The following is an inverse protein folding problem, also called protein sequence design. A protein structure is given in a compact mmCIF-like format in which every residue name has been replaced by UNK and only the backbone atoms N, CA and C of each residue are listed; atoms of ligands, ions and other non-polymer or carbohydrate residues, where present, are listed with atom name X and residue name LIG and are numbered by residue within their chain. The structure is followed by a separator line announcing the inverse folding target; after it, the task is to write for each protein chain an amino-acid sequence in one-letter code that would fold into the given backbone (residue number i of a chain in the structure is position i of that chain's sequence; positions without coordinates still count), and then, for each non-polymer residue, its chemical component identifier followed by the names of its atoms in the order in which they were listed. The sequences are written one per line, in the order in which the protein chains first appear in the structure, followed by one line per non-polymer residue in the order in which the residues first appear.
data_IF_932331168139
#
_entry.id   IF_932331168139
#
_cell.length_a   1.000
_cell.length_b   1.000
_cell.length_c   1.000
_cell.angle_alpha   90.00
_cell.angle_beta   90.00
_cell.angle_gamma   90.00
#
_symmetry.space_group_name_H-M   'P 1'
#
loop_
_entity.id
_entity.type
_entity.pdbx_description
1 polymer ?
#
# COMPACT_ATOMS: atom_id res chain seq x y z
N UNK A 1 -22.70 1.29 20.55
CA UNK A 1 -22.74 2.87 20.10
C UNK A 1 -20.86 2.85 20.05
N UNK A 2 -20.15 3.53 18.94
CA UNK A 2 -19.10 4.30 19.10
C UNK A 2 -18.16 2.95 18.18
N UNK A 3 -18.86 1.88 17.29
CA UNK A 3 -17.90 1.24 16.68
C UNK A 3 -17.69 1.66 15.23
N UNK A 4 -15.87 1.63 15.23
CA UNK A 4 -16.36 2.39 13.81
C UNK A 4 -16.97 1.69 12.82
N UNK A 5 -17.01 2.18 11.30
CA UNK A 5 -17.69 1.93 10.61
C UNK A 5 -17.13 0.73 9.53
N UNK A 6 -15.62 0.68 9.84
CA UNK A 6 -14.43 -0.70 9.26
C UNK A 6 -14.40 -1.85 9.87
N UNK A 7 -15.01 -1.41 10.97
CA UNK A 7 -15.00 -2.46 11.94
C UNK A 7 -16.32 -3.31 11.79
N UNK A 8 -17.28 -2.35 11.77
CA UNK A 8 -18.38 -3.13 11.99
C UNK A 8 -19.01 -3.90 10.45
N UNK A 9 -18.68 -3.50 9.02
CA UNK A 9 -18.29 -3.92 7.97
C UNK A 9 -17.76 -5.02 7.98
N UNK A 10 -16.77 -5.11 8.62
CA UNK A 10 -15.77 -6.55 8.50
C UNK A 10 -16.61 -7.34 9.19
N UNK A 11 -16.96 -7.03 10.53
CA UNK A 11 -18.37 -8.09 11.48
C UNK A 11 -18.98 -8.50 10.52
N UNK A 12 -20.05 -7.73 10.18
CA UNK A 12 -21.31 -8.30 8.82
C UNK A 12 -20.49 -8.70 7.51
N UNK A 13 -19.07 -9.38 7.52
CA UNK A 13 -18.36 -10.00 6.36
C UNK A 13 -18.49 -9.32 5.02
N UNK A 14 -18.34 -7.89 4.72
CA UNK A 14 -18.36 -6.78 3.73
C UNK A 14 -16.66 -6.38 3.82
N UNK A 15 -16.08 -6.50 3.07
CA UNK A 15 -14.58 -6.31 2.83
C UNK A 15 -14.60 -5.03 2.41
N UNK A 16 -14.40 -3.50 2.90
CA UNK A 16 -13.61 -2.16 2.45
C UNK A 16 -11.85 -2.12 2.50
N UNK A 17 -11.96 -1.61 0.95
CA UNK A 17 -10.40 -1.34 0.92
C UNK A 17 -9.93 -0.41 1.47
N UNK A 18 -8.97 -0.99 2.38
CA UNK A 18 -7.78 -0.53 4.02
C UNK A 18 -7.11 -0.32 3.54
N UNK A 19 -5.79 0.01 3.06
CA UNK A 19 -4.32 -0.71 2.83
C UNK A 19 -3.63 0.13 4.29
N UNK A 20 -4.32 1.36 4.89
CA UNK A 20 -3.58 1.67 5.58
C UNK A 20 -4.16 0.93 7.20
N UNK A 21 -5.03 -0.16 7.40
CA UNK A 21 -5.49 -0.73 8.52
C UNK A 21 -6.24 0.25 9.60
N UNK A 22 -6.89 1.11 9.08
CA UNK A 22 -7.56 2.15 9.91
C UNK A 22 -6.88 3.30 10.37
N UNK A 23 -5.80 3.69 9.70
CA UNK A 23 -4.60 5.06 10.75
C UNK A 23 -5.60 5.90 9.84
N UNK A 24 -6.50 6.41 8.67
CA UNK A 24 -6.98 7.45 8.58
C UNK A 24 -5.92 8.32 7.69
N UNK A 25 -4.98 7.62 6.46
CA UNK A 25 -3.87 8.11 6.10
C UNK A 25 -4.01 8.13 4.23
N UNK A 26 -4.69 6.86 4.03
CA UNK A 26 -4.77 6.70 2.70
C UNK A 26 -6.21 6.93 1.91
N UNK A 27 -7.19 6.89 2.74
CA UNK A 27 -8.21 7.49 2.33
C UNK A 27 -9.25 6.75 0.90
N UNK A 28 -8.75 5.43 1.18
CA UNK A 28 -9.57 4.05 0.29
C UNK A 28 -10.65 3.24 1.25
N UNK A 29 -11.04 4.02 2.05
CA UNK A 29 -11.95 3.31 2.64
C UNK A 29 -13.27 4.49 3.18
N UNK A 30 -13.61 4.68 1.84
CA UNK A 30 -14.87 5.57 1.40
C UNK A 30 -16.28 4.43 1.76
N UNK A 31 -16.96 5.25 2.15
CA UNK A 31 -18.32 5.06 2.33
C UNK A 31 -19.20 6.28 2.04
N UNK A 32 -20.73 5.91 1.45
CA UNK A 32 -21.54 6.70 1.36
C UNK A 32 -22.73 6.70 2.00
N UNK A 33 -22.75 7.32 3.22
CA UNK A 33 -24.11 7.47 3.86
C UNK A 33 -25.58 8.25 3.22
N UNK A 34 -25.97 7.13 4.03
CA UNK A 34 -27.27 7.78 3.22
C UNK A 34 -28.65 8.09 4.14
N UNK A 35 -28.34 7.32 5.09
CA UNK A 35 -29.28 7.46 6.19
C UNK A 35 -28.79 7.28 7.88
N UNK A 36 -29.30 8.36 8.40
CA UNK A 36 -28.59 8.08 10.23
C UNK A 36 -27.28 9.12 10.40
N UNK A 37 -27.22 8.88 11.36
CA UNK A 37 -26.11 9.80 12.33
C UNK A 37 -24.96 9.28 12.65
N UNK A 38 -23.90 10.09 12.41
CA UNK A 38 -23.00 9.02 12.51
C UNK A 38 -21.50 10.39 13.20
N UNK A 39 -20.91 10.06 13.73
CA UNK A 39 -19.68 10.97 14.36
C UNK A 39 -18.08 11.04 13.15
N UNK A 40 -17.65 11.98 12.65
CA UNK A 40 -17.54 11.98 11.57
C UNK A 40 -15.52 12.69 12.18
N UNK A 41 -14.74 11.76 12.08
CA UNK A 41 -13.29 13.02 12.13
C UNK A 41 -12.92 13.84 10.71
N UNK A 42 -12.42 15.33 11.13
CA UNK A 42 -12.28 15.93 10.24
C UNK A 42 -10.99 15.26 9.36
N UNK A 43 -11.04 15.23 7.92
CA UNK A 43 -10.20 14.56 6.98
C UNK A 43 -9.93 15.50 6.18
N UNK A 44 -8.54 15.58 5.38
CA UNK A 44 -8.13 16.11 3.82
C UNK A 44 -8.34 15.52 3.15
N UNK A 45 -8.67 14.23 3.45
CA UNK A 45 -8.50 13.20 1.98
C UNK A 45 -9.83 12.82 1.54
N UNK A 46 -10.78 13.92 1.78
CA UNK A 46 -11.98 14.12 0.92
C UNK A 46 -12.49 15.22 0.83
N UNK A 47 -12.16 15.73 -0.33
CA UNK A 47 -13.04 17.44 -1.35
C UNK A 47 -14.40 17.22 -0.55
N UNK A 48 -14.73 18.65 -0.61
CA UNK A 48 -15.79 19.17 -0.49
C UNK A 48 -16.82 18.94 -1.18
N UNK A 49 -16.74 18.55 -2.63
CA UNK A 49 -17.76 18.06 -2.64
C UNK A 49 -18.01 16.37 -2.94
N UNK A 50 -17.02 15.33 -2.60
CA UNK A 50 -17.19 14.52 -1.95
C UNK A 50 -18.10 14.27 -0.64
N UNK A 51 -17.79 14.95 0.22
CA UNK A 51 -18.81 15.66 1.30
C UNK A 51 -20.05 15.66 1.29
N UNK A 52 -20.25 16.78 0.60
CA UNK A 52 -21.64 17.24 0.07
C UNK A 52 -22.50 16.08 -0.38
N UNK A 53 -21.74 15.11 -1.20
CA UNK A 53 -22.67 13.54 -1.88
C UNK A 53 -22.41 12.95 -0.61
N UNK A 54 -22.14 13.16 0.54
CA UNK A 54 -22.68 12.20 1.90
C UNK A 54 -21.25 11.39 2.12
N UNK A 55 -19.79 11.48 1.08
CA UNK A 55 -18.66 10.77 1.76
C UNK A 55 -18.33 10.73 2.87
N UNK A 56 -17.78 9.61 3.38
CA UNK A 56 -17.43 9.39 4.48
C UNK A 56 -16.18 8.53 4.22
N UNK A 57 -15.26 8.40 5.68
CA UNK A 57 -14.45 7.49 5.67
C UNK A 57 -14.61 6.53 6.31
N UNK A 58 -14.33 5.41 6.29
CA UNK A 58 -15.27 4.17 7.05
C UNK A 58 -14.10 4.46 8.83
N UNK A 59 -13.06 4.18 8.50
CA UNK A 59 -11.95 4.25 9.61
C UNK A 59 -11.94 5.32 10.38
N UNK A 60 -13.03 6.38 9.89
CA UNK A 60 -12.93 7.60 10.76
C UNK A 60 -14.07 8.15 11.14
N UNK A 61 -14.90 6.72 11.22
CA UNK A 61 -16.29 6.99 11.20
C UNK A 61 -16.85 6.41 12.06
N UNK A 62 -17.81 6.74 13.43
CA UNK A 62 -18.33 6.31 14.26
C UNK A 62 -19.91 5.93 14.04
N UNK A 63 -20.77 5.05 14.36
CA UNK A 63 -21.98 5.13 14.21
C UNK A 63 -22.77 5.55 15.37
N UNK A 64 -23.70 6.27 15.58
CA UNK A 64 -23.98 6.75 16.73
C UNK A 64 -25.64 6.26 16.67
N UNK A 65 -26.27 5.74 15.96
CA UNK A 65 -27.24 4.77 16.37
C UNK A 65 -27.61 3.86 14.44
N UNK A 66 -28.64 3.71 14.55
CA UNK A 66 -29.25 3.20 13.36
C UNK A 66 -28.95 3.91 11.56
N UNK A 67 -27.84 3.10 11.43
CA UNK A 67 -27.32 3.89 9.58
C UNK A 67 -27.32 3.06 8.65
N UNK A 68 -27.73 3.54 7.41
CA UNK A 68 -27.87 3.23 6.28
C UNK A 68 -26.23 3.51 5.13
N UNK A 69 -25.66 2.58 4.86
CA UNK A 69 -24.38 3.10 4.26
C UNK A 69 -24.11 2.19 3.05
N UNK A 70 -23.78 3.13 1.89
CA UNK A 70 -23.27 2.37 0.54
C UNK A 70 -22.09 1.90 0.04
N UNK A 71 -21.12 0.93 -0.14
CA UNK A 71 -20.25 0.68 -0.08
C UNK A 71 -19.93 1.29 -2.08
N UNK A 72 -19.37 2.25 -2.32
CA UNK A 72 -19.44 2.32 -4.04
C UNK A 72 -18.14 1.35 -4.11
N UNK A 73 -18.32 1.62 -5.61
CA UNK A 73 -17.12 0.28 -6.44
C UNK A 73 -15.63 0.60 -5.97
N UNK A 74 -15.41 2.13 -6.16
CA UNK A 74 -14.27 1.95 -5.54
C UNK A 74 -13.43 1.31 -4.59
N UNK A 75 -13.87 1.38 -3.57
CA UNK A 75 -14.01 0.73 -2.18
C UNK A 75 -14.04 -0.54 -1.88
N UNK A 76 -14.93 -1.20 -2.85
CA UNK A 76 -15.08 -2.07 -2.86
C UNK A 76 -13.89 -3.03 -2.97
N UNK A 77 -13.60 -4.00 -2.01
CA UNK A 77 -12.56 -5.15 -2.30
C UNK A 77 -12.76 -5.91 -3.62
N UNK A 78 -12.47 -5.86 -4.88
CA UNK A 78 -12.76 -6.47 -5.80
C UNK A 78 -11.75 -7.67 -5.50
N UNK A 79 -12.31 -9.04 -5.29
CA UNK A 79 -10.99 -9.95 -4.93
C UNK A 79 -9.95 -10.02 -6.16
N UNK A 80 -8.86 -9.66 -5.83
CA UNK A 80 -7.72 -10.12 -5.66
C UNK A 80 -7.32 -11.34 -5.29
N UNK A 81 -7.84 -12.18 -5.13
CA UNK A 81 -7.73 -13.31 -4.87
C UNK A 81 -6.00 -13.57 -4.91
N UNK A 82 -4.91 -12.57 -3.57
CA UNK A 82 -4.23 -13.44 -3.92
C UNK A 82 -4.76 -14.87 -3.31
N UNK A 83 -4.42 -15.87 -3.77
CA UNK A 83 -4.50 -17.52 -3.61
C UNK A 83 -3.65 -17.48 -2.56
N UNK A 84 -4.00 -17.38 -1.69
CA UNK A 84 -3.90 -17.81 -0.06
C UNK A 84 -3.57 -18.86 0.16
N UNK A 85 -1.88 -19.39 -0.47
CA UNK A 85 -1.89 -21.16 -0.61
C UNK A 85 -2.39 -21.12 0.77
N UNK A 86 -2.78 -23.11 0.72
CA UNK A 86 -3.55 -23.78 1.59
C UNK A 86 -1.91 -23.77 2.89
N UNK A 87 -1.14 -23.56 2.61
CA UNK A 87 0.09 -23.32 3.45
C UNK A 87 0.20 -22.50 4.07
N UNK A 88 -0.40 -21.16 3.73
CA UNK A 88 -0.13 -20.00 4.54
C UNK A 88 -0.84 -20.10 5.77
N UNK A 89 -1.79 -20.79 5.46
CA UNK A 89 -2.55 -20.83 7.09
C UNK A 89 -1.80 -22.03 7.98
N UNK A 90 -0.82 -23.05 7.32
CA UNK A 90 -0.28 -23.77 8.23
C UNK A 90 0.77 -23.14 8.70
N UNK A 91 1.45 -21.81 8.61
CA UNK A 91 2.39 -21.17 9.01
C UNK A 91 1.68 -20.16 9.99
N UNK A 92 0.89 -19.95 10.21
CA UNK A 92 -0.25 -19.10 10.90
C UNK A 92 -0.08 -19.27 12.30
N UNK A 93 0.26 -20.91 12.68
CA UNK A 93 0.20 -21.05 14.09
C UNK A 93 1.75 -21.51 14.41
N UNK A 94 2.65 -20.72 13.54
CA UNK A 94 4.62 -21.01 13.84
C UNK A 94 5.12 -20.08 14.41
N UNK A 95 4.25 -18.68 14.59
CA UNK A 95 4.42 -17.00 14.83
C UNK A 95 3.39 -16.92 15.68
N UNK A 96 4.31 -16.11 16.80
CA UNK A 96 3.30 -15.40 17.89
C UNK A 96 2.94 -14.23 17.16
N UNK A 97 1.44 -14.05 17.97
CA UNK A 97 1.22 -13.20 16.81
C UNK A 97 2.07 -11.71 17.62
N UNK A 98 2.57 -11.11 16.60
CA UNK A 98 3.51 -9.71 16.64
C UNK A 98 2.33 -8.90 18.14
N UNK A 99 3.07 -9.26 19.26
CA UNK A 99 2.69 -7.89 19.97
C UNK A 99 3.21 -6.86 20.05
N UNK A 100 2.66 -5.73 19.01
CA UNK A 100 3.04 -4.37 18.94
C UNK A 100 3.45 -4.15 17.12
N UNK A 101 3.70 -2.75 16.85
CA UNK A 101 3.74 -2.25 15.68
C UNK A 101 5.92 -2.82 15.49
N UNK A 102 5.47 -3.50 15.10
CA UNK A 102 7.00 -3.79 14.08
C UNK A 102 7.63 -2.70 13.55
N UNK A 103 8.96 -2.16 13.33
CA UNK A 103 9.33 -1.40 12.99
C UNK A 103 10.04 -2.18 11.69
N UNK A 104 9.84 -2.30 10.30
CA UNK A 104 10.88 -2.77 9.46
C UNK A 104 11.46 -1.88 9.07
N UNK A 105 12.86 -1.67 9.26
CA UNK A 105 14.15 -1.23 8.85
C UNK A 105 14.27 -1.57 7.46
N UNK A 106 13.71 -0.31 6.56
CA UNK A 106 13.72 -0.59 5.02
C UNK A 106 15.42 -0.63 4.06
N UNK A 107 15.69 -2.04 4.04
CA UNK A 107 16.85 -2.31 3.53
C UNK A 107 16.89 -3.44 2.80
N UNK A 108 16.20 -3.34 1.63
CA UNK A 108 15.95 -4.34 0.65
C UNK A 108 17.53 -4.96 -0.20
N UNK A 109 17.68 -6.21 -0.38
CA UNK A 109 18.56 -6.76 -0.87
C UNK A 109 18.77 -6.69 -2.32
N UNK A 110 17.78 -6.05 -3.25
CA UNK A 110 17.78 -5.28 -4.39
C UNK A 110 17.45 -3.78 -4.34
N UNK A 111 18.23 -3.42 -4.89
CA UNK A 111 18.04 -1.83 -5.18
C UNK A 111 17.88 -1.12 -6.42
N UNK A 112 17.33 -0.28 -7.45
CA UNK A 112 17.31 -0.21 -8.28
C UNK A 112 18.26 1.12 -8.35
N UNK A 113 18.86 1.52 -9.25
CA UNK A 113 19.77 2.53 -9.45
C UNK A 113 19.98 3.30 -10.78
N UNK A 114 20.19 4.36 -11.04
CA UNK A 114 19.68 5.28 -11.97
C UNK A 114 21.04 5.71 -13.14
N UNK A 115 21.21 5.59 -13.76
CA UNK A 115 22.52 5.38 -14.19
C UNK A 115 21.95 6.47 -15.87
N UNK A 116 22.80 7.49 -15.69
CA UNK A 116 23.44 8.16 -17.38
C UNK A 116 24.34 8.16 -17.53
N UNK A 117 23.91 7.58 -18.80
CA UNK A 117 25.62 7.76 -19.57
C UNK A 117 26.11 8.53 -20.98
N UNK A 118 27.11 9.14 -20.91
CA UNK A 118 27.51 9.99 -21.95
C UNK A 118 27.28 9.30 -23.30
N UNK A 119 26.64 9.80 -24.55
CA UNK A 119 26.13 9.76 -25.84
C UNK A 119 27.65 8.52 -26.58
N UNK A 120 27.52 7.61 -27.30
CA UNK A 120 28.51 7.15 -27.84
C UNK A 120 28.88 8.03 -28.87
N UNK A 121 30.18 8.50 -28.70
CA UNK A 121 30.88 9.08 -30.03
C UNK A 121 32.12 8.54 -30.92
N UNK A 122 32.48 8.93 -32.09
CA UNK A 122 34.15 8.70 -32.58
C UNK A 122 34.76 8.77 -31.46
N UNK A 123 35.00 9.34 -30.70
CA UNK A 123 36.20 9.41 -29.85
C UNK A 123 35.62 8.80 -28.21
N UNK A 124 34.61 8.34 -27.75
CA UNK A 124 34.55 6.94 -27.10
C UNK A 124 33.73 5.95 -28.01
N UNK A 125 34.35 4.90 -28.33
CA UNK A 125 33.94 3.50 -28.97
C UNK A 125 33.66 2.61 -28.55
N UNK A 126 33.61 2.64 -27.04
CA UNK A 126 33.87 1.27 -25.95
C UNK A 126 32.06 0.94 -26.30
N UNK A 127 32.39 -0.69 -25.96
CA UNK A 127 31.30 -1.23 -25.76
C UNK A 127 30.31 -0.87 -24.69
N UNK A 128 28.81 -1.20 -24.71
CA UNK A 128 27.91 -0.81 -23.69
C UNK A 128 28.28 -1.67 -21.97
N UNK A 129 29.06 -2.91 -22.26
CA UNK A 129 29.27 -3.79 -21.12
C UNK A 129 30.16 -2.75 -20.11
N UNK A 130 31.68 -1.89 -20.99
CA UNK A 130 32.32 -1.57 -19.74
C UNK A 130 32.01 0.28 -19.92
N UNK A 131 30.74 0.50 -20.52
CA UNK A 131 30.56 1.76 -20.30
C UNK A 131 29.69 1.79 -19.50
N UNK A 132 28.76 1.04 -19.04
CA UNK A 132 27.83 0.66 -18.15
C UNK A 132 28.45 0.36 -16.55
N UNK A 133 29.88 -0.34 -16.59
CA UNK A 133 30.77 -0.63 -15.71
C UNK A 133 31.41 0.54 -14.93
N UNK A 134 31.76 1.25 -15.75
CA UNK A 134 32.12 2.61 -15.95
C UNK A 134 31.56 3.44 -14.97
N UNK A 135 30.80 3.43 -15.79
CA UNK A 135 29.33 4.74 -14.84
C UNK A 135 28.71 4.12 -13.20
N UNK A 136 28.84 2.94 -13.45
CA UNK A 136 28.07 2.21 -11.85
C UNK A 136 29.36 2.29 -11.15
N UNK A 137 30.66 2.33 -11.42
CA UNK A 137 31.60 2.48 -10.39
C UNK A 137 31.96 4.27 -10.02
N UNK A 138 31.93 5.13 -11.03
CA UNK A 138 31.36 6.43 -10.33
C UNK A 138 30.47 6.53 -9.38
N UNK A 139 29.20 6.49 -9.35
CA UNK A 139 28.21 6.31 -8.60
C UNK A 139 28.24 5.79 -7.38
N UNK A 140 28.99 4.39 -7.30
CA UNK A 140 28.66 3.51 -6.33
C UNK A 140 30.34 2.57 -6.21
N UNK A 141 30.81 2.55 -4.90
CA UNK A 141 32.47 1.82 -4.85
C UNK A 141 32.00 0.39 -4.65
N UNK A 142 31.57 0.02 -5.67
CA UNK A 142 31.63 -1.69 -6.06
C UNK A 142 32.20 -2.54 -6.55
N UNK A 143 32.94 -3.21 -5.89
CA UNK A 143 34.18 -4.29 -6.86
C UNK A 143 33.68 -4.77 -8.07
N UNK A 144 34.67 -4.97 -8.95
CA UNK A 144 34.63 -5.84 -10.11
C UNK A 144 33.98 -6.68 -9.91
N UNK A 145 32.84 -7.49 -10.39
CA UNK A 145 32.02 -8.70 -10.64
C UNK A 145 32.88 -9.22 -12.11
N UNK A 146 33.52 -10.28 -11.49
CA UNK A 146 34.38 -11.21 -12.71
C UNK A 146 32.86 -12.32 -13.21
N UNK A 147 32.16 -12.47 -14.27
CA UNK A 147 31.43 -13.42 -14.54
C UNK A 147 32.73 -14.46 -15.11
N UNK A 148 32.96 -15.21 -14.31
CA UNK A 148 33.91 -16.52 -15.23
C UNK A 148 33.49 -17.90 -15.86
N UNK A 149 33.17 -17.60 -17.32
CA UNK A 149 32.34 -18.92 -17.94
C UNK A 149 33.52 -20.28 -17.92
N UNK A 150 32.81 -21.55 -17.49
CA UNK A 150 34.02 -22.28 -17.56
C UNK A 150 33.18 -23.32 -18.60
#
# INVERSE_FOLDING_TARGET
KGTNLLEAATQAGVYINSVCGGDGICGKCRLILKEGAVKVEPTTLLTRDEIKKGYVLACQTKAEGDIVVEVPPESREEKGKILVDKDARRFRGLYAPLKGKVYFKYDPLVQKMYLELSPPGLQDNLADHPRLYRQIRRQRNIPRVAVTFH
#
